data_IF_349753012252
#
_entry.id   IF_349753012252
#
_cell.length_a   1.000
_cell.length_b   1.000
_cell.length_c   1.000
_cell.angle_alpha   90.00
_cell.angle_beta   90.00
_cell.angle_gamma   90.00
#
_symmetry.space_group_name_H-M   'P 1'
#
loop_
_entity.id
_entity.type
_entity.pdbx_description
1 polymer ?
#
# COMPACT_ATOMS: atom_id res chain seq x y z
N UNK A 1 -22.88 -56.38 -16.17
CA UNK A 1 -23.40 -55.72 -14.58
C UNK A 1 -22.47 -55.98 -14.10
N UNK A 2 -21.60 -54.53 -13.81
CA UNK A 2 -21.20 -53.96 -12.41
C UNK A 2 -20.45 -52.36 -13.07
N UNK A 3 -21.46 -51.33 -12.96
CA UNK A 3 -20.98 -50.07 -13.44
C UNK A 3 -19.87 -49.85 -12.09
N UNK A 4 -18.78 -49.27 -12.59
CA UNK A 4 -17.90 -48.74 -11.00
C UNK A 4 -17.64 -47.30 -11.73
N UNK A 5 -18.58 -46.62 -11.09
CA UNK A 5 -18.65 -44.96 -10.64
C UNK A 5 -17.82 -44.77 -9.85
N UNK A 6 -16.67 -44.48 -10.20
CA UNK A 6 -15.63 -43.70 -9.81
C UNK A 6 -15.78 -42.27 -9.22
N UNK A 7 -16.45 -41.79 -8.09
CA UNK A 7 -16.73 -40.70 -7.59
C UNK A 7 -15.56 -39.47 -7.58
N UNK A 8 -15.41 -39.00 -8.31
CA UNK A 8 -14.27 -37.83 -8.36
C UNK A 8 -14.90 -36.76 -7.39
N UNK A 9 -14.70 -36.70 -6.22
CA UNK A 9 -14.96 -35.61 -5.46
C UNK A 9 -13.43 -34.49 -5.83
N UNK A 10 -14.09 -33.68 -6.71
CA UNK A 10 -13.41 -32.40 -6.93
C UNK A 10 -13.75 -31.65 -5.92
N UNK A 11 -12.69 -32.15 -4.22
CA UNK A 11 -12.65 -30.82 -3.40
C UNK A 11 -11.90 -29.96 -3.94
N UNK A 12 -12.81 -28.84 -4.11
CA UNK A 12 -12.46 -27.32 -4.03
C UNK A 12 -11.49 -26.70 -2.66
N UNK A 13 -10.51 -26.73 -2.70
CA UNK A 13 -9.26 -26.33 -1.44
C UNK A 13 -9.54 -25.20 -2.11
N UNK A 14 -10.39 -24.24 -1.47
CA UNK A 14 -10.54 -23.06 -1.25
C UNK A 14 -9.17 -22.96 0.35
N UNK A 15 -8.45 -21.93 -0.80
CA UNK A 15 -6.93 -21.39 -0.20
C UNK A 15 -7.85 -20.06 0.95
N UNK A 16 -8.12 -20.30 2.04
CA UNK A 16 -8.53 -19.48 3.17
C UNK A 16 -7.63 -18.49 2.95
N UNK A 17 -7.94 -16.98 2.71
CA UNK A 17 -6.84 -15.84 2.93
C UNK A 17 -7.09 -15.78 4.40
N UNK A 18 -5.88 -16.22 5.00
CA UNK A 18 -5.66 -15.91 6.50
C UNK A 18 -5.46 -14.32 6.86
N UNK A 19 -6.11 -14.30 8.13
CA UNK A 19 -5.78 -13.13 8.82
C UNK A 19 -4.40 -12.76 9.03
N UNK A 20 -4.28 -11.54 8.63
CA UNK A 20 -2.85 -10.71 9.33
C UNK A 20 -2.91 -9.63 10.52
N UNK A 21 -1.54 -9.72 10.98
CA UNK A 21 -1.30 -8.57 11.91
C UNK A 21 -0.22 -8.38 11.73
N UNK A 22 -0.25 -6.72 11.79
CA UNK A 22 0.90 -6.15 11.45
C UNK A 22 0.96 -4.33 12.33
N UNK A 23 2.65 -4.22 12.85
CA UNK A 23 2.62 -2.87 13.59
C UNK A 23 2.79 -1.59 12.89
N UNK A 24 1.77 -0.58 12.96
CA UNK A 24 1.86 0.57 12.69
C UNK A 24 2.66 1.43 13.57
N UNK A 25 3.64 2.56 12.37
CA UNK A 25 4.60 3.53 13.23
C UNK A 25 3.47 4.44 13.63
N UNK A 26 3.46 5.67 14.60
CA UNK A 26 3.31 7.04 15.03
C UNK A 26 4.02 7.58 15.37
N UNK A 27 3.85 8.63 15.66
CA UNK A 27 4.57 9.84 16.13
C UNK A 27 5.53 10.61 16.51
N UNK A 28 6.00 10.38 14.70
CA UNK A 28 7.14 10.83 13.99
C UNK A 28 8.46 10.02 14.32
N UNK A 29 9.06 9.57 13.48
CA UNK A 29 10.10 8.82 13.17
C UNK A 29 10.20 7.29 14.11
N UNK A 30 8.76 6.82 13.68
CA UNK A 30 8.30 5.36 14.39
C UNK A 30 8.46 5.52 15.84
N UNK A 31 8.27 6.31 16.73
CA UNK A 31 8.40 6.19 18.05
C UNK A 31 7.53 5.43 19.14
N UNK A 32 6.25 5.24 18.52
CA UNK A 32 5.29 4.58 18.90
C UNK A 32 4.52 3.38 17.38
N UNK A 33 4.47 2.54 18.54
CA UNK A 33 3.64 1.28 17.27
C UNK A 33 2.88 0.98 17.58
N UNK A 34 1.62 0.51 16.90
CA UNK A 34 -0.07 -0.18 17.44
C UNK A 34 0.15 -1.19 16.35
N UNK A 35 -0.55 -2.38 17.41
CA UNK A 35 -0.47 -3.86 16.34
C UNK A 35 -2.03 -3.52 16.31
N UNK A 36 -2.10 -4.14 14.76
CA UNK A 36 -4.00 -3.59 13.94
C UNK A 36 -3.22 -5.05 13.04
N UNK A 37 -4.92 -5.81 13.51
CA UNK A 37 -5.26 -6.97 12.43
C UNK A 37 -6.56 -6.43 11.26
N UNK A 38 -5.77 -7.37 10.46
CA UNK A 38 -6.37 -7.19 8.91
C UNK A 38 -7.21 -8.71 9.01
N UNK A 39 -8.57 -8.88 9.08
CA UNK A 39 -10.06 -10.01 8.76
C UNK A 39 -9.35 -10.91 7.43
N UNK A 40 -9.62 -11.91 7.18
CA UNK A 40 -9.78 -13.08 5.89
C UNK A 40 -10.57 -12.21 5.37
N UNK A 41 -11.95 -11.29 5.25
CA UNK A 41 -13.13 -11.04 4.41
C UNK A 41 -11.87 -9.50 3.97
N UNK A 42 -11.61 -8.89 5.29
CA UNK A 42 -10.75 -7.31 4.67
C UNK A 42 -9.57 -7.95 3.36
N UNK A 43 -8.48 -9.47 3.61
CA UNK A 43 -7.64 -9.17 2.91
C UNK A 43 -8.53 -10.12 1.61
N UNK A 44 -9.34 -10.74 1.45
CA UNK A 44 -9.71 -11.40 0.71
C UNK A 44 -10.31 -9.89 -0.20
N UNK A 45 -10.91 -9.67 -0.02
CA UNK A 45 -11.34 -8.35 -0.75
C UNK A 45 -10.15 -7.61 -1.55
N UNK A 46 -9.17 -6.88 -0.67
CA UNK A 46 -7.76 -6.77 -1.11
C UNK A 46 -7.39 -7.47 -2.27
N UNK A 47 -7.11 -8.98 -1.90
CA UNK A 47 -6.68 -9.78 -3.15
C UNK A 47 -7.50 -9.40 -4.13
N UNK A 48 -8.71 -9.76 -4.24
CA UNK A 48 -9.91 -10.05 -5.46
C UNK A 48 -9.47 -8.41 -6.00
N UNK A 49 -9.37 -7.39 -5.25
CA UNK A 49 -9.36 -6.10 -6.35
C UNK A 49 -8.23 -6.08 -6.70
N UNK A 50 -6.85 -6.39 -6.08
CA UNK A 50 -5.66 -6.40 -6.80
C UNK A 50 -5.39 -7.93 -8.15
N UNK A 51 -5.73 -8.51 -8.26
CA UNK A 51 -5.83 -9.72 -9.09
C UNK A 51 -6.85 -9.06 -10.31
N UNK A 52 -7.49 -8.34 -10.45
CA UNK A 52 -8.30 -7.76 -11.40
C UNK A 52 -7.62 -6.54 -12.19
N UNK A 53 -5.90 -6.49 -11.61
CA UNK A 53 -5.19 -5.58 -11.86
C UNK A 53 -5.16 -6.12 -13.62
N UNK A 54 -5.48 -5.13 -14.82
CA UNK A 54 -5.14 -5.59 -15.90
C UNK A 54 -3.73 -5.60 -16.85
N UNK A 55 -2.94 -4.68 -15.97
CA UNK A 55 -1.48 -4.04 -16.10
C UNK A 55 -0.87 -3.25 -15.19
N UNK A 56 0.14 -2.84 -15.42
CA UNK A 56 1.29 -2.08 -14.37
C UNK A 56 0.51 -0.91 -13.95
N UNK A 57 -0.21 -0.06 -14.92
CA UNK A 57 -0.79 1.15 -14.32
C UNK A 57 -2.20 0.65 -13.44
N UNK A 58 -2.72 0.12 -14.01
CA UNK A 58 -3.98 -0.48 -13.44
C UNK A 58 -3.23 -1.04 -11.67
N UNK A 59 -2.54 -1.63 -11.86
CA UNK A 59 -2.12 -2.09 -10.61
C UNK A 59 -1.35 -1.03 -9.68
N UNK A 60 -1.09 0.01 -10.29
CA UNK A 60 -0.70 1.27 -9.18
C UNK A 60 -1.85 1.54 -8.67
N UNK A 61 -2.80 2.59 -9.78
CA UNK A 61 -3.86 3.04 -9.45
C UNK A 61 -4.95 2.08 -8.20
N UNK A 62 -4.82 0.30 -8.26
CA UNK A 62 -5.62 0.09 -7.43
C UNK A 62 -4.60 -0.29 -5.98
N UNK A 63 -3.42 0.05 -6.21
CA UNK A 63 -2.71 -0.33 -5.06
C UNK A 63 -2.95 1.00 -4.00
N UNK A 64 -2.76 2.41 -4.88
CA UNK A 64 -3.40 4.15 -4.17
C UNK A 64 -4.45 3.89 -3.36
N UNK A 65 -5.78 2.74 -3.73
CA UNK A 65 -6.70 2.63 -2.79
C UNK A 65 -6.93 1.88 -1.94
N UNK A 66 -6.16 0.06 -2.72
CA UNK A 66 -5.70 -0.52 -1.24
C UNK A 66 -4.85 -0.30 -0.03
N UNK A 67 -3.84 0.82 -0.36
CA UNK A 67 -3.44 1.17 0.94
C UNK A 67 -4.02 2.18 1.60
N UNK A 68 -4.99 3.23 0.96
CA UNK A 68 -6.38 3.85 1.78
C UNK A 68 -7.18 3.22 2.58
N UNK A 69 -7.25 1.75 1.71
CA UNK A 69 -8.39 1.19 3.02
C UNK A 69 -7.43 -0.20 3.76
N UNK A 70 -6.47 -0.06 3.63
CA UNK A 70 -5.78 -0.83 4.79
C UNK A 70 -5.34 -0.03 6.09
N UNK A 71 -4.59 1.29 5.67
CA UNK A 71 -4.58 2.85 6.61
C UNK A 71 -5.91 3.02 7.43
N UNK A 72 -6.81 2.87 6.28
CA UNK A 72 -7.87 3.32 7.65
C UNK A 72 -8.60 2.09 8.27
N UNK A 73 -8.68 1.35 7.99
CA UNK A 73 -8.98 -0.15 8.51
C UNK A 73 -7.68 -0.20 9.97
N UNK A 74 -6.91 0.08 9.88
CA UNK A 74 -5.80 0.45 10.85
C UNK A 74 -6.20 1.62 11.89
N UNK A 75 -6.83 2.61 11.19
CA UNK A 75 -7.11 4.03 12.12
C UNK A 75 -8.60 3.38 13.40
N UNK A 76 -9.35 2.32 12.43
CA UNK A 76 -10.75 1.87 13.03
C UNK A 76 -10.14 1.03 14.44
N UNK A 77 -8.33 0.67 14.41
CA UNK A 77 -8.19 0.04 15.39
C UNK A 77 -6.96 0.86 16.32
N UNK A 78 -6.73 2.15 16.22
CA UNK A 78 -5.57 2.31 16.60
C UNK A 78 -5.77 3.72 16.29
N UNK A 79 -4.90 4.82 17.05
CA UNK A 79 -5.06 6.28 17.48
C UNK A 79 -4.01 7.14 16.17
N UNK A 80 -4.19 6.26 15.39
CA UNK A 80 -3.39 6.89 13.65
C UNK A 80 -4.72 7.26 12.75
N UNK A 81 -5.82 7.29 13.93
CA UNK A 81 -7.31 7.80 12.61
C UNK A 81 -6.97 9.48 12.54
N UNK A 82 -6.57 9.87 13.93
CA UNK A 82 -6.23 11.28 13.78
C UNK A 82 -5.18 11.56 13.07
N UNK A 83 -4.18 10.85 12.15
CA UNK A 83 -3.52 11.43 11.50
C UNK A 83 -3.68 12.39 10.08
N UNK A 84 -3.34 13.75 9.84
CA UNK A 84 -3.69 14.55 9.08
C UNK A 84 -2.76 14.26 7.89
N UNK A 85 -3.16 14.65 6.68
CA UNK A 85 -1.85 14.58 5.41
C UNK A 85 -1.16 16.03 5.79
N UNK A 86 0.31 15.35 5.56
CA UNK A 86 1.39 16.35 5.98
C UNK A 86 1.40 16.64 7.26
N UNK A 87 2.78 16.99 7.62
CA UNK A 87 3.27 17.44 8.98
C UNK A 87 2.47 18.47 9.93
N UNK A 88 1.88 19.59 9.31
CA UNK A 88 1.29 20.74 9.29
C UNK A 88 -0.11 20.70 9.79
N UNK A 89 -1.05 19.91 9.52
CA UNK A 89 -2.44 19.33 10.09
C UNK A 89 -2.52 19.56 11.37
N UNK A 90 -1.50 18.66 11.53
CA UNK A 90 -1.85 17.20 12.88
C UNK A 90 -2.07 18.26 14.23
N UNK A 91 -1.19 19.24 14.32
CA UNK A 91 -1.29 19.87 15.50
C UNK A 91 -0.31 19.70 16.71
N UNK A 92 0.19 18.60 16.51
CA UNK A 92 0.75 17.20 17.96
C UNK A 92 0.14 16.74 18.24
N UNK A 93 -1.42 16.52 17.66
CA UNK A 93 -2.18 15.29 18.11
C UNK A 93 -1.52 13.72 18.14
N UNK A 94 -2.01 13.20 19.22
CA UNK A 94 -1.53 11.71 19.31
C UNK A 94 -2.38 10.89 18.36
N UNK A 95 -0.98 9.65 17.79
CA UNK A 95 -1.67 9.14 16.52
C UNK A 95 -1.00 9.95 15.28
N UNK A 96 -0.81 10.92 15.07
CA UNK A 96 0.11 12.37 14.19
C UNK A 96 1.56 10.79 13.00
N UNK A 97 1.40 10.91 11.78
CA UNK A 97 2.21 10.37 11.24
C UNK A 97 3.01 11.53 10.50
N UNK A 98 4.63 10.99 10.99
CA UNK A 98 6.22 12.01 9.65
C UNK A 98 5.99 11.24 8.45
N UNK A 99 6.76 11.47 7.35
CA UNK A 99 7.33 10.52 6.42
C UNK A 99 7.98 9.23 6.68
N UNK A 100 8.62 9.47 8.12
CA UNK A 100 9.13 8.00 8.58
C UNK A 100 8.38 7.32 9.02
N UNK A 101 7.28 7.56 9.70
CA UNK A 101 5.71 6.73 9.89
C UNK A 101 5.66 6.11 8.79
N UNK A 102 5.01 6.75 7.65
CA UNK A 102 4.07 6.45 6.28
C UNK A 102 5.30 5.56 5.66
N UNK A 103 6.47 5.89 5.46
CA UNK A 103 6.98 4.88 4.71
C UNK A 103 7.38 3.65 5.09
N UNK A 104 8.32 3.64 6.68
CA UNK A 104 7.68 2.19 7.58
C UNK A 104 6.43 1.09 6.97
N UNK A 105 5.32 2.32 7.75
CA UNK A 105 4.07 0.96 7.65
C UNK A 105 3.66 0.93 6.19
N UNK A 106 3.68 2.04 5.68
CA UNK A 106 2.83 1.24 3.64
C UNK A 106 3.95 0.24 2.92
N UNK A 107 5.85 -0.05 3.77
CA UNK A 107 6.59 -0.53 3.58
C UNK A 107 5.96 -1.95 3.66
N UNK A 108 5.63 -2.05 5.06
CA UNK A 108 5.31 -3.42 5.51
C UNK A 108 3.95 -3.95 5.06
N UNK A 109 3.15 -3.14 5.37
CA UNK A 109 1.79 -3.00 4.09
C UNK A 109 1.50 -3.93 3.12
N UNK A 110 2.45 -3.11 2.09
CA UNK A 110 3.09 -3.59 0.57
C UNK A 110 4.27 -5.19 0.49
N UNK A 111 5.09 -5.13 1.37
CA UNK A 111 5.65 -6.73 1.84
C UNK A 111 4.84 -7.30 2.02
N UNK A 112 3.15 -7.21 3.22
CA UNK A 112 2.31 -8.33 3.42
C UNK A 112 1.49 -8.46 1.74
N UNK A 113 1.48 -7.67 0.98
CA UNK A 113 0.94 -7.87 -0.23
C UNK A 113 1.73 -9.17 -1.24
N UNK A 114 2.81 -8.55 -1.50
CA UNK A 114 3.83 -9.00 -1.91
C UNK A 114 4.17 -10.90 -1.54
N UNK A 115 3.99 -10.79 0.04
CA UNK A 115 4.58 -12.27 0.36
C UNK A 115 3.10 -13.05 0.41
N UNK A 116 1.87 -12.26 -0.56
CA UNK A 116 0.53 -13.27 -0.74
C UNK A 116 0.53 -13.27 -2.32
N UNK A 117 1.34 -12.99 -3.29
CA UNK A 117 2.01 -12.79 -4.32
C UNK A 117 0.81 -12.21 -5.25
N UNK A 118 0.28 -11.01 -4.39
CA UNK A 118 -0.85 -10.31 -4.78
C UNK A 118 -0.76 -9.14 -6.19
N UNK A 119 1.09 -8.79 -5.50
CA UNK A 119 1.29 -8.12 -7.20
C UNK A 119 2.01 -8.27 -8.06
N UNK A 120 1.39 -8.37 -8.72
CA UNK A 120 1.63 -9.45 -10.15
C UNK A 120 2.14 -8.52 -10.96
N UNK A 121 2.19 -7.35 -11.09
CA UNK A 121 3.28 -6.85 -11.68
C UNK A 121 4.26 -5.64 -11.33
N UNK A 122 4.42 -5.44 -10.07
CA UNK A 122 5.61 -5.15 -9.27
C UNK A 122 6.34 -5.96 -8.25
N UNK A 123 7.12 -5.54 -7.54
CA UNK A 123 7.75 -6.05 -6.52
C UNK A 123 8.01 -4.74 -5.27
N UNK A 124 7.94 -5.48 -4.38
CA UNK A 124 8.52 -4.17 -3.78
C UNK A 124 10.17 -4.06 -3.04
N UNK A 125 10.63 -2.69 -2.68
CA UNK A 125 11.49 -2.23 -2.29
C UNK A 125 11.79 -1.79 -1.35
N UNK A 126 13.47 -1.46 -0.81
CA UNK A 126 13.12 -0.64 0.33
C UNK A 126 13.10 0.89 0.28
N UNK A 127 12.74 1.60 1.10
CA UNK A 127 12.06 3.01 1.63
C UNK A 127 13.18 3.88 0.51
N UNK A 128 12.74 5.06 -0.16
CA UNK A 128 13.77 5.61 -0.99
C UNK A 128 13.78 6.92 -0.37
N UNK A 129 14.57 7.92 -0.05
CA UNK A 129 14.56 9.33 0.25
C UNK A 129 14.83 10.23 -0.63
N UNK A 130 14.13 11.15 -0.52
CA UNK A 130 14.23 12.82 -1.75
C UNK A 130 14.50 13.88 -0.57
N UNK A 131 15.81 14.41 -1.26
CA UNK A 131 16.11 15.98 -0.28
C UNK A 131 16.11 16.51 -1.22
N UNK A 132 15.48 17.79 -0.93
CA UNK A 132 14.82 18.82 -1.49
C UNK A 132 15.39 20.06 -0.87
N UNK A 133 16.39 21.12 -1.56
CA UNK A 133 16.53 22.54 -0.81
C UNK A 133 17.87 21.83 0.46
N UNK A 134 18.30 21.43 0.04
CA UNK A 134 19.37 20.77 1.09
C UNK A 134 18.83 20.34 2.60
N UNK A 135 17.27 20.84 3.23
CA UNK A 135 16.86 20.55 4.28
C UNK A 135 15.93 19.58 4.60
N UNK A 136 15.07 19.74 2.97
CA UNK A 136 13.77 19.11 2.68
C UNK A 136 13.77 17.41 2.62
N UNK A 137 13.58 16.61 3.73
CA UNK A 137 13.86 15.33 3.41
C UNK A 137 12.82 14.69 3.97
N UNK A 138 12.18 14.00 3.02
CA UNK A 138 11.14 12.73 2.72
C UNK A 138 11.19 11.39 2.46
N UNK A 139 10.69 10.54 2.97
CA UNK A 139 11.07 9.29 3.03
C UNK A 139 9.57 8.91 2.11
N UNK A 140 9.66 7.51 1.91
CA UNK A 140 8.20 7.29 0.73
C UNK A 140 8.69 5.73 0.77
N UNK A 141 7.87 4.67 1.05
CA UNK A 141 7.73 3.62 0.26
C UNK A 141 8.03 3.06 -1.16
N UNK A 142 8.52 2.20 -2.12
CA UNK A 142 9.21 1.97 -3.10
C UNK A 142 8.55 0.80 -3.61
N UNK A 143 8.16 0.71 -5.30
CA UNK A 143 7.96 -0.67 -5.66
C UNK A 143 8.76 -0.21 -7.11
N UNK A 144 9.03 -1.48 -7.72
CA UNK A 144 9.59 -1.25 -9.09
C UNK A 144 8.81 -2.12 -9.77
N UNK A 145 8.59 -2.27 -11.10
CA UNK A 145 7.87 -2.77 -12.53
C UNK A 145 8.81 -4.32 -12.56
N UNK A 146 8.00 -5.39 -12.30
CA UNK A 146 8.99 -6.53 -12.65
C UNK A 146 9.03 -6.30 -14.17
N UNK A 147 10.17 -6.73 -14.83
CA UNK A 147 10.77 -6.83 -16.13
C UNK A 147 10.08 -8.09 -16.43
N UNK A 148 8.72 -8.72 -17.29
CA UNK A 148 8.20 -9.83 -17.19
C UNK A 148 8.93 -10.40 -18.84
N UNK A 149 9.79 -9.60 -19.46
CA UNK A 149 10.19 -9.99 -20.97
C UNK A 149 12.17 -9.37 -20.84
N UNK A 150 13.04 -10.04 -21.09
CA UNK A 150 14.00 -9.98 -21.59
C UNK A 150 14.16 -9.00 -22.67
N UNK A 151 15.11 -7.95 -22.74
CA UNK A 151 15.33 -7.23 -24.14
C UNK A 151 15.98 -8.19 -24.81
N UNK A 152 15.84 -7.61 -26.29
CA UNK A 152 16.49 -8.88 -27.30
C UNK A 152 17.66 -8.51 -27.17
N UNK A 153 18.81 -7.45 -26.78
CA UNK A 153 19.86 -7.09 -26.68
C UNK A 153 20.78 -7.63 -25.59
N UNK A 154 20.06 -8.32 -24.41
CA UNK A 154 20.98 -9.26 -23.01
C UNK A 154 21.10 -7.51 -22.47
N UNK A 155 20.61 -6.44 -22.52
CA UNK A 155 20.43 -5.23 -21.45
C UNK A 155 19.59 -5.38 -20.40
N UNK A 156 19.75 -5.65 -19.23
CA UNK A 156 18.76 -5.66 -18.44
C UNK A 156 18.03 -4.29 -18.06
N UNK A 157 16.81 -4.23 -18.63
CA UNK A 157 16.08 -2.90 -18.72
C UNK A 157 16.09 -2.54 -16.83
N UNK A 158 16.22 -1.26 -17.17
CA UNK A 158 16.34 -0.36 -15.55
C UNK A 158 14.62 -0.69 -15.20
N UNK A 159 14.86 -1.27 -14.68
CA UNK A 159 13.28 -0.89 -13.44
C UNK A 159 12.62 0.00 -13.50
N UNK A 160 11.50 0.56 -13.79
CA UNK A 160 10.86 1.54 -13.39
C UNK A 160 10.14 1.58 -12.01
N UNK A 161 10.67 2.61 -10.91
CA UNK A 161 10.53 2.59 -9.92
C UNK A 161 9.39 3.29 -10.15
N UNK A 162 8.65 3.13 -8.64
CA UNK A 162 7.21 4.05 -8.37
C UNK A 162 7.39 4.36 -6.96
N UNK A 163 7.17 5.66 -6.42
CA UNK A 163 6.79 5.47 -5.17
C UNK A 163 5.46 5.39 -4.77
N UNK A 164 5.09 4.76 -3.21
CA UNK A 164 3.60 4.71 -2.98
C UNK A 164 3.93 5.34 -1.40
N UNK A 165 3.28 6.56 -1.47
CA UNK A 165 3.68 7.57 -0.42
C UNK A 165 1.85 8.46 0.06
N UNK A 166 1.81 7.28 1.31
CA UNK A 166 0.73 8.12 2.00
C UNK A 166 0.74 8.85 2.72
N UNK A 167 1.46 9.99 2.93
CA UNK A 167 1.86 11.01 3.76
C UNK A 167 0.92 12.52 3.23
N UNK A 168 0.62 12.30 2.10
CA UNK A 168 0.16 13.45 1.59
C UNK A 168 -1.19 13.83 2.00
N UNK A 169 -1.77 13.00 2.45
CA UNK A 169 -3.47 12.75 2.61
C UNK A 169 -3.96 12.10 4.07
N UNK A 170 -5.29 12.64 4.48
CA UNK A 170 -5.51 11.71 6.01
C UNK A 170 -5.84 10.50 5.83
N UNK A 171 -5.68 9.94 7.61
CA UNK A 171 -5.78 8.85 6.84
C UNK A 171 -7.05 7.87 6.46
N UNK A 172 -6.79 6.63 5.61
CA UNK A 172 -7.86 6.32 5.07
C UNK A 172 -7.75 6.93 3.50
N UNK A 173 -7.08 7.89 3.36
CA UNK A 173 -7.52 8.41 1.61
C UNK A 173 -6.74 7.47 0.92
N UNK A 174 -6.47 7.26 0.15
CA UNK A 174 -5.38 6.79 -1.44
C UNK A 174 -4.19 6.81 -0.84
N UNK A 175 -3.07 6.32 -1.19
CA UNK A 175 -2.22 6.89 -1.01
C UNK A 175 -1.50 7.62 -2.69
N UNK A 176 -0.80 8.21 -2.38
CA UNK A 176 -0.02 8.98 -4.23
C UNK A 176 0.92 8.02 -4.80
N UNK A 177 0.55 7.60 -6.05
CA UNK A 177 1.43 6.64 -6.70
C UNK A 177 1.78 7.01 -7.86
N UNK A 178 3.28 7.52 -7.98
CA UNK A 178 3.83 8.05 -9.17
C UNK A 178 5.21 7.58 -9.15
N UNK A 179 6.12 8.11 -10.43
CA UNK A 179 7.14 7.42 -10.81
C UNK A 179 8.47 8.38 -9.86
N UNK A 180 9.27 7.22 -9.23
CA UNK A 180 10.12 7.59 -8.60
C UNK A 180 11.10 9.23 -9.35
N UNK A 181 10.90 9.20 -10.71
CA UNK A 181 11.76 11.05 -11.19
C UNK A 181 11.11 12.12 -10.90
N UNK A 182 9.36 11.58 -11.31
CA UNK A 182 8.68 12.79 -10.89
C UNK A 182 8.41 13.29 -9.65
N UNK A 183 8.60 12.42 -8.43
CA UNK A 183 8.39 12.68 -7.29
C UNK A 183 10.03 12.99 -6.57
N UNK A 184 10.88 12.30 -7.51
CA UNK A 184 12.35 13.50 -6.86
C UNK A 184 11.88 14.61 -7.52
N UNK A 185 11.41 15.10 -8.57
CA UNK A 185 11.37 16.40 -8.95
C UNK A 185 10.69 17.35 -7.93
N UNK A 186 9.48 16.69 -6.84
CA UNK A 186 8.92 17.50 -5.95
C UNK A 186 7.41 16.90 -6.30
N UNK A 187 7.05 16.09 -7.20
CA UNK A 187 5.59 15.52 -7.43
C UNK A 187 4.96 15.67 -5.61
N UNK A 188 3.63 15.45 -5.70
CA UNK A 188 2.71 15.76 -4.76
C UNK A 188 2.76 16.39 -4.03
N UNK A 189 3.60 17.60 -3.59
CA UNK A 189 3.29 18.71 -2.93
C UNK A 189 2.37 19.53 -3.11
N UNK A 190 2.18 19.26 -4.51
CA UNK A 190 0.60 20.18 -4.77
C UNK A 190 -0.54 19.55 -4.04
N UNK A 191 -0.53 18.13 -4.11
CA UNK A 191 -1.56 17.36 -3.65
C UNK A 191 -1.82 17.10 -1.96
N UNK A 192 -0.62 17.74 -1.39
CA UNK A 192 -0.76 18.31 0.02
C UNK A 192 -1.94 19.25 0.39
N UNK A 193 -1.82 20.58 -0.74
CA UNK A 193 -2.04 21.75 -0.62
C UNK A 193 -3.77 21.65 -1.00
N UNK A 194 -3.97 20.92 -1.56
CA UNK A 194 -5.89 20.01 -2.19
C UNK A 194 -6.48 20.12 -1.35
N UNK A 195 -7.58 20.48 -0.56
CA UNK A 195 -8.40 20.09 0.09
C UNK A 195 -8.96 18.38 -0.37
N UNK A 196 -8.68 17.58 0.10
CA UNK A 196 -9.13 16.39 0.10
C UNK A 196 -10.55 16.24 -0.74
N UNK A 197 -10.57 15.68 -2.01
CA UNK A 197 -12.37 15.92 -2.55
C UNK A 197 -12.47 14.04 -2.67
N UNK A 198 -13.17 13.48 -2.06
CA UNK A 198 -13.87 12.44 -2.25
C UNK A 198 -12.76 11.17 -2.61
N UNK A 199 -12.70 10.06 -1.30
CA UNK A 199 -13.01 8.67 -1.87
C UNK A 199 -13.88 8.10 -0.64
N UNK A 200 -15.25 7.69 -1.15
CA UNK A 200 -15.81 6.97 0.42
C UNK A 200 -14.95 5.72 0.44
N UNK A 201 -15.10 5.13 1.55
CA UNK A 201 -14.62 3.75 1.71
C UNK A 201 -15.84 3.08 1.92
N UNK A 202 -15.59 1.75 1.40
CA UNK A 202 -16.93 1.02 1.53
C UNK A 202 -17.17 0.36 3.02
N UNK A 203 -18.26 1.06 3.49
CA UNK A 203 -18.88 0.06 4.96
C UNK A 203 -19.15 -0.72 5.01
N UNK A 204 -18.41 -1.40 5.87
CA UNK A 204 -19.24 -2.33 6.31
C UNK A 204 -19.44 -2.50 7.60
N UNK A 205 -20.88 -2.42 7.71
CA UNK A 205 -21.47 -3.25 8.61
C UNK A 205 -21.60 -4.23 9.66
N UNK A 206 -21.64 -4.62 10.41
CA UNK A 206 -21.99 -5.91 11.21
C UNK A 206 -22.63 -6.94 10.60
#
# INVERSE_FOLDING_TARGET
>A
MRWLIVLLLATSAQTAVADATLRVCYNYGCLQEAEVRYSERQLALVGAFLAAAGDAADERDRLALVIGWLLGWAGEQSVIAADRGGNVADDGVDGRMDCIDHSLTTTRLLRMLDDRHWLRFHEVREPVLRTRYLFAAHFSAQIAEKVLEPTPDGVAATAKLHVVDSWFHDNGQPAVVMSLPEWLAGGGEVESALPALVAGMPAFGP
#
